data_IF_543723982242
#
_entry.id   IF_543723982242
#
_cell.length_a   1.000
_cell.length_b   1.000
_cell.length_c   1.000
_cell.angle_alpha   90.00
_cell.angle_beta   90.00
_cell.angle_gamma   90.00
#
_symmetry.space_group_name_H-M   'P 1'
#
loop_
_entity.id
_entity.type
_entity.pdbx_description
1 polymer ?
#
# COMPACT_ATOMS: atom_id res chain seq x y z
N UNK A 1 8.02 15.47 -8.54
CA UNK A 1 7.40 13.84 -8.01
C UNK A 1 5.84 14.17 -8.28
N UNK A 2 5.26 15.08 -7.99
CA UNK A 2 4.05 15.13 -8.05
C UNK A 2 3.66 14.78 -10.01
N UNK A 3 4.40 14.89 -10.76
CA UNK A 3 4.17 14.65 -12.19
C UNK A 3 4.20 13.27 -12.97
N UNK A 4 4.44 12.32 -12.10
CA UNK A 4 4.67 10.95 -12.36
C UNK A 4 3.19 10.27 -12.34
N UNK A 5 2.74 9.93 -13.54
CA UNK A 5 1.36 9.05 -13.58
C UNK A 5 2.21 7.71 -12.71
N UNK A 6 0.82 7.03 -12.55
CA UNK A 6 0.94 5.57 -11.84
C UNK A 6 0.42 4.76 -12.83
N UNK A 7 -0.71 5.37 -13.67
CA UNK A 7 -1.31 4.78 -14.45
C UNK A 7 -0.76 4.41 -16.21
N UNK A 8 -0.25 3.58 -17.05
CA UNK A 8 -0.35 3.81 -18.96
C UNK A 8 -0.88 2.63 -19.36
N UNK A 9 -1.27 2.73 -20.35
CA UNK A 9 -1.59 1.77 -21.34
C UNK A 9 -0.08 1.83 -22.70
N UNK A 10 0.40 0.35 -22.92
CA UNK A 10 1.01 0.32 -24.00
C UNK A 10 0.52 -0.26 -24.92
N UNK A 11 0.88 0.18 -26.06
CA UNK A 11 -0.01 -0.61 -27.82
C UNK A 11 1.03 -1.44 -28.36
N UNK A 12 0.96 -2.89 -28.15
CA UNK A 12 2.39 -3.50 -28.47
C UNK A 12 2.18 -3.70 -30.23
N UNK A 13 1.16 -3.01 -30.54
CA UNK A 13 1.08 -3.03 -32.52
C UNK A 13 1.79 -1.86 -32.76
N UNK A 14 1.01 -0.64 -32.60
CA UNK A 14 2.02 0.84 -32.93
C UNK A 14 3.07 0.91 -32.07
N UNK A 15 3.51 0.53 -30.81
CA UNK A 15 4.80 0.99 -30.01
C UNK A 15 4.53 2.10 -29.39
N UNK A 16 3.20 2.13 -29.13
CA UNK A 16 3.09 3.33 -28.31
C UNK A 16 2.90 3.79 -27.18
N UNK A 17 3.00 4.41 -26.07
CA UNK A 17 2.52 4.21 -24.66
C UNK A 17 1.86 5.98 -24.46
N UNK A 18 0.74 5.84 -23.82
CA UNK A 18 -0.28 7.07 -23.38
C UNK A 18 -0.90 6.26 -21.91
N UNK A 19 0.19 8.28 -21.35
CA UNK A 19 -0.17 7.93 -19.73
C UNK A 19 -1.39 8.77 -19.44
N UNK A 20 -1.79 8.19 -18.53
CA UNK A 20 -3.14 8.76 -17.78
C UNK A 20 -2.89 9.85 -16.41
N UNK A 21 -3.60 10.42 -15.80
CA UNK A 21 -3.79 11.51 -15.04
C UNK A 21 -3.92 10.92 -13.89
N UNK A 22 -3.16 9.67 -13.46
CA UNK A 22 -3.41 9.46 -12.17
C UNK A 22 -2.33 9.41 -11.29
N UNK A 23 -2.13 9.90 -10.20
CA UNK A 23 -1.41 10.45 -9.31
C UNK A 23 -1.69 10.38 -8.19
N UNK A 24 -0.43 10.04 -6.99
CA UNK A 24 -0.65 9.84 -5.78
C UNK A 24 -1.32 11.50 -5.34
N UNK A 25 -1.99 11.14 -3.64
CA UNK A 25 -2.71 12.40 -3.44
C UNK A 25 -1.92 13.63 -3.29
N UNK A 26 -2.90 15.00 -3.59
CA UNK A 26 -1.73 15.84 -3.68
C UNK A 26 -0.66 16.54 -2.23
N UNK A 27 -1.64 16.23 -1.52
CA UNK A 27 -0.09 15.80 -0.04
C UNK A 27 0.06 14.69 0.39
N UNK A 28 0.75 14.07 -0.73
CA UNK A 28 1.39 12.32 -0.05
C UNK A 28 2.74 12.80 0.20
N UNK A 29 3.24 14.15 -0.04
CA UNK A 29 4.84 13.92 0.52
C UNK A 29 4.80 15.50 1.15
N UNK A 30 3.79 15.59 1.34
CA UNK A 30 3.78 17.32 2.45
C UNK A 30 4.72 17.17 4.08
N UNK A 31 4.60 16.12 4.46
CA UNK A 31 5.43 15.74 5.67
C UNK A 31 6.39 15.06 5.90
N UNK A 32 6.97 14.79 4.48
CA UNK A 32 8.16 14.06 4.34
C UNK A 32 8.03 12.99 2.68
N UNK A 33 9.28 12.46 2.49
CA UNK A 33 9.38 11.50 1.68
C UNK A 33 9.07 10.42 2.18
N UNK A 34 7.85 9.78 1.55
CA UNK A 34 7.44 8.45 1.55
C UNK A 34 7.59 7.61 0.63
N UNK A 35 7.75 6.28 0.50
CA UNK A 35 7.99 5.05 0.03
C UNK A 35 6.73 5.24 -1.47
N UNK A 36 7.31 5.42 -2.71
CA UNK A 36 6.57 5.30 -4.20
C UNK A 36 5.61 3.89 -4.46
N UNK A 37 5.58 2.80 -3.12
CA UNK A 37 4.81 1.51 -3.38
C UNK A 37 3.35 1.78 -4.08
N UNK A 38 2.92 0.81 -4.38
CA UNK A 38 1.22 1.13 -4.40
C UNK A 38 0.75 -0.36 -5.31
N UNK A 39 -0.31 -0.90 -4.49
CA UNK A 39 -0.59 -2.22 -5.31
C UNK A 39 -2.07 -1.70 -6.01
N UNK A 40 -2.57 -2.97 -7.04
CA UNK A 40 -3.69 -2.41 -7.73
C UNK A 40 -4.04 -3.69 -8.20
N UNK A 41 -5.87 -3.71 -8.29
CA UNK A 41 -6.62 -4.94 -8.70
C UNK A 41 -7.24 -4.29 -9.51
N UNK A 42 -8.27 -5.17 -10.27
CA UNK A 42 -9.00 -5.02 -11.41
C UNK A 42 -10.32 -5.57 -11.23
N UNK A 43 -11.62 -4.58 -11.26
CA UNK A 43 -12.82 -5.15 -11.32
C UNK A 43 -13.40 -4.96 -12.38
N UNK A 44 -14.03 -5.21 -13.59
CA UNK A 44 -14.65 -5.42 -14.59
C UNK A 44 -13.78 -4.47 -15.64
N UNK A 45 -14.22 -2.99 -15.58
CA UNK A 45 -13.17 -1.94 -16.78
C UNK A 45 -12.86 -0.70 -15.68
N UNK A 46 -12.55 -1.25 -14.39
CA UNK A 46 -11.87 -0.36 -13.30
C UNK A 46 -10.77 -1.02 -12.72
N UNK A 47 -9.18 0.01 -12.95
CA UNK A 47 -8.38 -0.20 -11.90
C UNK A 47 -8.87 0.21 -10.40
N UNK A 48 -8.43 -0.45 -9.08
CA UNK A 48 -8.17 0.10 -7.81
C UNK A 48 -6.90 0.39 -7.66
N UNK A 49 -6.39 0.88 -7.17
CA UNK A 49 -5.29 1.74 -7.19
C UNK A 49 -4.82 2.01 -5.31
N UNK A 50 -3.89 1.34 -5.01
CA UNK A 50 -3.66 1.52 -3.48
C UNK A 50 -2.67 1.74 -3.36
N UNK A 51 -1.94 3.21 -2.96
CA UNK A 51 -0.80 3.15 -2.21
C UNK A 51 -0.63 2.21 -1.15
N UNK A 52 0.58 1.96 -0.74
CA UNK A 52 0.82 1.31 0.60
C UNK A 52 1.02 2.27 1.61
N UNK A 53 1.48 4.07 1.58
CA UNK A 53 1.41 4.49 2.74
C UNK A 53 0.34 5.65 2.56
N UNK A 54 -0.50 5.14 2.22
CA UNK A 54 -1.88 6.13 2.25
C UNK A 54 -3.21 5.63 2.30
N UNK A 55 -4.06 5.85 2.89
CA UNK A 55 -5.37 5.73 3.08
C UNK A 55 -6.51 5.36 1.88
N UNK A 56 -6.18 6.67 0.82
CA UNK A 56 -6.86 6.75 -0.69
C UNK A 56 -6.58 5.30 -1.34
N UNK A 57 -8.09 5.25 -1.78
CA UNK A 57 -7.89 4.25 -2.68
C UNK A 57 -8.38 5.01 -4.37
N UNK A 58 -8.22 5.04 -5.48
CA UNK A 58 -8.38 5.81 -6.47
C UNK A 58 -8.99 4.63 -7.15
N UNK A 59 -10.01 4.82 -7.78
CA UNK A 59 -10.96 4.14 -8.98
C UNK A 59 -10.52 4.71 -10.22
N UNK A 60 -9.70 4.08 -11.29
CA UNK A 60 -9.88 4.44 -12.54
C UNK A 60 -10.42 3.64 -13.49
N UNK A 61 -11.13 4.31 -14.17
CA UNK A 61 -12.09 3.52 -15.18
C UNK A 61 -11.05 3.95 -16.49
N UNK A 62 -11.48 2.62 -16.96
CA UNK A 62 -10.55 2.08 -17.67
C UNK A 62 -11.03 2.69 -19.54
N UNK A 63 -12.16 2.64 -19.79
CA UNK A 63 -12.78 3.09 -20.74
C UNK A 63 -12.97 4.46 -20.81
N UNK A 64 -12.91 5.08 -19.64
CA UNK A 64 -13.15 6.62 -19.36
C UNK A 64 -11.83 7.16 -19.68
N UNK A 65 -10.96 6.65 -19.42
CA UNK A 65 -9.65 6.72 -19.24
C UNK A 65 -9.08 8.18 -18.45
N UNK A 66 -9.77 7.73 -16.75
CA UNK A 66 -10.07 9.25 -15.58
C UNK A 66 -10.26 8.21 -14.24
N UNK A 67 -9.76 8.80 -13.41
CA UNK A 67 -10.21 8.96 -12.17
C UNK A 67 -11.57 8.80 -12.14
N UNK A 68 -12.31 8.27 -11.54
CA UNK A 68 -13.86 8.29 -11.68
C UNK A 68 -14.25 8.85 -9.55
N UNK A 69 -13.60 8.12 -8.88
CA UNK A 69 -13.53 7.97 -7.78
C UNK A 69 -12.04 8.14 -6.60
N UNK A 70 -12.53 8.45 -5.76
CA UNK A 70 -11.37 8.45 -4.21
C UNK A 70 -11.69 8.23 -3.46
N UNK A 71 -11.65 7.19 -2.22
CA UNK A 71 -12.03 6.38 -1.10
C UNK A 71 -10.65 6.43 0.06
N UNK A 72 -11.40 7.45 0.97
CA UNK A 72 -10.35 7.11 2.26
C UNK A 72 -10.70 5.86 2.66
N UNK A 73 -10.27 4.41 2.34
CA UNK A 73 -10.23 3.74 3.07
C UNK A 73 -9.45 2.90 4.38
N UNK A 74 -9.73 4.01 5.19
CA UNK A 74 -8.41 3.87 6.59
C UNK A 74 -8.33 2.57 7.49
N UNK A 75 -8.25 2.04 7.86
CA UNK A 75 -7.85 0.94 9.11
C UNK A 75 -7.99 1.63 10.32
N UNK A 76 -8.29 0.55 11.37
CA UNK A 76 -8.38 1.58 12.73
C UNK A 76 -6.85 0.89 13.26
N UNK A 77 -6.08 0.32 12.51
CA UNK A 77 -4.92 -0.41 13.01
C UNK A 77 -3.97 0.64 12.31
N UNK A 78 -4.03 0.75 11.58
CA UNK A 78 -2.67 2.04 10.71
C UNK A 78 -3.05 3.45 11.17
N UNK A 79 -1.86 3.59 12.26
CA UNK A 79 -1.79 5.43 13.10
C UNK A 79 -0.99 6.26 12.54
N UNK A 80 0.47 5.81 11.53
CA UNK A 80 1.14 6.40 10.91
C UNK A 80 1.88 5.59 10.14
N UNK A 81 2.42 6.56 8.99
CA UNK A 81 3.04 6.41 7.64
C UNK A 81 5.01 6.60 8.43
N UNK A 82 5.81 5.72 7.84
CA UNK A 82 7.04 6.49 7.55
C UNK A 82 7.64 7.59 6.45
N UNK A 83 8.14 8.47 7.07
CA UNK A 83 8.31 9.55 6.45
C UNK A 83 9.99 9.62 6.50
N UNK A 84 10.28 9.49 5.05
CA UNK A 84 12.03 10.20 5.44
C UNK A 84 11.92 12.17 5.15
N UNK A 85 12.66 12.44 6.01
CA UNK A 85 12.73 13.53 6.31
C UNK A 85 14.34 13.83 5.98
N UNK A 86 15.36 13.21 6.56
CA UNK A 86 16.67 12.81 6.53
C UNK A 86 17.35 11.30 5.67
N UNK A 87 17.98 11.49 5.56
CA UNK A 87 18.75 10.47 4.89
C UNK A 87 18.90 9.31 6.03
N UNK A 88 18.70 8.23 6.56
CA UNK A 88 19.24 7.57 7.72
C UNK A 88 20.81 7.28 7.70
N UNK A 89 21.09 7.04 8.58
CA UNK A 89 22.91 7.04 9.19
C UNK A 89 23.37 5.96 8.83
N UNK A 90 22.58 4.72 9.04
CA UNK A 90 22.94 3.21 8.82
C UNK A 90 21.74 2.27 7.89
N UNK A 91 21.60 1.46 7.54
CA UNK A 91 21.31 0.32 6.77
C UNK A 91 20.29 -0.51 8.16
N UNK A 92 20.66 -0.08 9.64
CA UNK A 92 20.26 -0.60 10.47
C UNK A 92 18.93 0.26 11.10
N UNK A 93 19.32 1.68 10.98
CA UNK A 93 18.10 2.70 11.31
C UNK A 93 17.21 2.54 10.33
N UNK A 94 17.68 2.34 8.89
CA UNK A 94 16.72 2.46 7.80
C UNK A 94 15.73 0.99 8.21
N UNK A 95 15.98 0.24 8.79
CA UNK A 95 15.46 -1.12 8.72
C UNK A 95 14.21 -0.70 10.16
N UNK A 96 15.17 -0.46 11.05
CA UNK A 96 14.34 0.02 12.42
C UNK A 96 13.39 1.16 11.59
N UNK A 97 13.36 1.73 11.20
CA UNK A 97 11.98 3.02 10.84
C UNK A 97 11.72 2.45 10.12
N UNK A 98 11.65 1.51 9.31
CA UNK A 98 10.52 0.76 8.65
C UNK A 98 10.01 -0.32 8.96
N UNK A 99 10.92 -0.96 10.28
CA UNK A 99 9.46 -1.92 11.31
C UNK A 99 8.45 -1.03 11.84
N UNK A 100 9.25 0.14 12.35
CA UNK A 100 8.07 0.99 13.33
C UNK A 100 7.16 1.65 13.17
N UNK A 101 7.03 1.51 11.87
CA UNK A 101 5.59 2.32 10.89
C UNK A 101 4.57 1.15 9.91
N UNK A 102 3.47 1.68 10.18
CA UNK A 102 2.52 1.03 9.61
C UNK A 102 2.53 1.21 8.04
N UNK A 103 2.04 -0.13 7.60
CA UNK A 103 1.92 0.23 6.12
C UNK A 103 1.06 -0.72 4.71
N UNK A 104 0.13 0.06 4.15
CA UNK A 104 -0.25 -1.38 3.51
C UNK A 104 0.33 -2.09 2.57
N UNK A 105 -0.41 -2.75 2.08
CA UNK A 105 -0.55 -4.27 1.41
C UNK A 105 -0.88 -3.89 0.02
N UNK A 106 -0.85 -5.50 -0.42
CA UNK A 106 -1.78 -5.71 -1.81
C UNK A 106 -3.48 -5.80 -1.38
N UNK A 107 -3.77 -4.89 -2.58
CA UNK A 107 -5.10 -4.41 -2.55
C UNK A 107 -6.19 -6.01 -3.35
N UNK A 108 -6.64 -6.84 -3.01
CA UNK A 108 -7.18 -7.81 -3.68
C UNK A 108 -8.86 -7.62 -3.82
N UNK A 109 -9.20 -8.19 -5.56
CA UNK A 109 -10.80 -8.38 -5.52
C UNK A 109 -11.19 -9.80 -5.51
N UNK A 110 -11.84 -10.22 -4.91
CA UNK A 110 -12.77 -11.57 -4.64
C UNK A 110 -13.84 -11.46 -5.86
N UNK A 111 -14.07 -12.18 -6.98
CA UNK A 111 -15.34 -12.24 -7.53
C UNK A 111 -16.28 -12.68 -6.96
N UNK A 112 -16.48 -13.62 -6.36
CA UNK A 112 -17.31 -14.37 -5.63
C UNK A 112 -18.11 -13.45 -4.85
N UNK A 113 -17.24 -12.90 -3.80
CA UNK A 113 -18.10 -12.32 -3.12
C UNK A 113 -18.89 -10.83 -3.14
N UNK A 114 -17.55 -10.30 -4.05
CA UNK A 114 -17.77 -8.95 -4.93
C UNK A 114 -17.20 -8.11 -3.67
N UNK A 115 -16.39 -8.09 -3.24
CA UNK A 115 -15.55 -7.13 -2.05
C UNK A 115 -14.25 -7.78 -2.46
N UNK A 116 -13.66 -6.68 -1.78
CA UNK A 116 -11.82 -6.31 -1.86
C UNK A 116 -10.75 -6.76 -0.39
N UNK A 117 -10.10 -7.36 -0.68
CA UNK A 117 -9.22 -7.40 0.65
C UNK A 117 -7.99 -6.57 0.74
N UNK A 118 -7.52 -5.80 1.95
CA UNK A 118 -6.46 -5.06 1.53
C UNK A 118 -5.42 -5.28 2.91
N UNK A 119 -4.25 -5.87 2.46
CA UNK A 119 -3.50 -6.67 3.72
C UNK A 119 -3.30 -5.06 4.43
N UNK A 120 -2.82 -5.29 5.46
CA UNK A 120 -2.16 -3.87 6.25
C UNK A 120 -1.20 -4.66 7.48
N UNK A 121 0.04 -4.75 7.44
CA UNK A 121 0.97 -4.51 8.66
C UNK A 121 1.01 -2.91 9.66
N UNK A 122 0.64 -3.71 10.77
CA UNK A 122 0.81 -2.36 11.75
C UNK A 122 2.33 -2.19 12.02
N UNK A 123 3.09 -1.09 12.54
CA UNK A 123 4.41 -0.98 13.31
C UNK A 123 4.72 -1.94 14.08
N UNK A 124 5.92 -2.60 14.07
CA UNK A 124 6.47 -3.89 15.05
C UNK A 124 7.99 -3.37 15.30
N UNK A 125 8.13 -2.82 16.96
CA UNK A 125 9.26 -2.75 17.44
C UNK A 125 9.49 -3.58 18.66
N UNK A 126 10.19 -3.86 19.07
CA UNK A 126 10.70 -4.61 20.36
C UNK A 126 11.73 -3.95 20.85
N UNK A 127 11.46 -2.86 21.29
CA UNK A 127 12.50 -2.00 22.15
C UNK A 127 13.41 -2.85 22.68
N UNK A 128 13.38 -3.85 23.49
CA UNK A 128 13.96 -4.55 24.16
C UNK A 128 14.83 -5.52 23.70
N UNK A 129 14.77 -5.59 22.57
CA UNK A 129 15.95 -6.72 21.67
C UNK A 129 16.98 -5.88 20.90
N UNK A 130 18.08 -5.98 20.96
CA UNK A 130 19.09 -5.64 20.25
C UNK A 130 18.77 -6.92 18.71
N UNK A 131 18.03 -6.14 17.39
CA UNK A 131 17.94 -7.21 16.36
C UNK A 131 19.40 -7.42 15.62
N UNK A 132 20.17 -8.67 15.20
CA UNK A 132 21.11 -8.38 14.02
C UNK A 132 20.15 -7.40 12.79
N UNK A 133 21.10 -7.15 11.90
CA UNK A 133 20.87 -6.84 10.46
C UNK A 133 20.21 -7.60 9.72
N UNK A 134 20.46 -8.88 9.32
CA UNK A 134 19.94 -9.91 9.12
C UNK A 134 18.50 -10.45 9.23
N UNK A 135 18.40 -10.41 10.94
CA UNK A 135 16.91 -10.37 11.44
C UNK A 135 16.10 -9.35 11.41
N UNK A 136 16.49 -7.75 11.26
CA UNK A 136 15.70 -6.93 10.74
C UNK A 136 15.34 -7.05 8.95
N UNK A 137 16.03 -7.30 8.31
CA UNK A 137 15.87 -7.49 6.99
C UNK A 137 14.64 -8.36 6.96
N UNK A 138 14.87 -9.75 7.53
CA UNK A 138 13.63 -10.69 7.28
C UNK A 138 12.19 -10.25 7.95
N UNK A 139 12.27 -9.54 8.92
CA UNK A 139 11.18 -8.98 9.94
C UNK A 139 10.77 -8.20 8.86
N UNK A 140 11.25 -7.17 8.09
CA UNK A 140 11.19 -6.37 7.02
C UNK A 140 10.06 -6.97 6.01
N UNK A 141 10.86 -8.18 5.32
CA UNK A 141 10.04 -8.53 4.38
C UNK A 141 9.11 -9.87 4.83
N UNK A 142 9.11 -10.39 5.92
CA UNK A 142 8.35 -11.24 6.37
C UNK A 142 7.74 -10.31 8.13
N UNK A 143 6.61 -9.35 7.73
CA UNK A 143 6.47 -9.05 9.25
C UNK A 143 5.65 -9.65 10.01
N UNK A 144 5.87 -9.63 11.82
CA UNK A 144 5.73 -10.65 12.02
C UNK A 144 3.66 -10.00 12.58
N UNK A 145 3.68 -8.82 12.53
CA UNK A 145 2.01 -8.79 12.45
C UNK A 145 1.14 -8.13 10.77
N UNK A 146 0.58 -9.10 10.77
CA UNK A 146 -0.70 -9.01 9.27
C UNK A 146 -2.14 -8.86 10.00
N UNK A 147 -2.69 -7.73 9.04
CA UNK A 147 -4.16 -7.72 9.01
C UNK A 147 -4.48 -7.69 7.73
N UNK A 148 -5.97 -7.88 7.63
CA UNK A 148 -6.56 -7.79 6.32
C UNK A 148 -7.94 -6.89 6.80
N UNK A 149 -8.16 -5.82 5.88
CA UNK A 149 -9.63 -5.10 5.66
C UNK A 149 -10.62 -5.73 4.53
N UNK A 150 -11.80 -5.79 5.20
CA UNK A 150 -12.50 -6.18 4.18
C UNK A 150 -13.38 -5.06 3.66
N UNK A 151 -13.63 -4.51 2.52
CA UNK A 151 -14.18 -3.48 2.04
C UNK A 151 -15.48 -4.65 1.09
N UNK A 152 -16.42 -3.45 0.85
CA UNK A 152 -17.43 -3.89 0.03
C UNK A 152 -17.06 -3.39 -1.47
N UNK A 153 -18.27 -2.99 -2.25
CA UNK A 153 -17.85 -3.06 -3.46
C UNK A 153 -18.11 -1.63 -3.76
N UNK A 154 -18.27 -0.72 -2.89
CA UNK A 154 -18.10 0.90 -2.54
C UNK A 154 -16.57 0.94 -2.27
N UNK A 155 -16.06 0.33 -1.44
CA UNK A 155 -14.79 0.19 -0.90
C UNK A 155 -15.09 1.64 0.64
N UNK A 156 -16.37 0.59 0.96
CA UNK A 156 -16.74 0.84 2.59
C UNK A 156 -16.21 -0.15 3.63
N UNK A 157 -14.95 0.01 4.58
CA UNK A 157 -15.00 -0.87 5.31
C UNK A 157 -15.81 -1.53 5.90
N UNK A 158 -16.09 -2.82 6.41
CA UNK A 158 -17.28 -4.00 6.75
C UNK A 158 -16.68 -4.88 7.78
N UNK A 159 -15.55 -4.61 7.95
CA UNK A 159 -14.65 -5.80 8.63
C UNK A 159 -12.88 -6.15 8.76
N UNK A 160 -12.04 -6.01 9.71
CA UNK A 160 -10.88 -5.68 10.02
C UNK A 160 -10.64 -7.18 10.93
N UNK A 161 -9.62 -7.83 10.55
CA UNK A 161 -8.78 -9.05 11.46
C UNK A 161 -7.31 -8.91 11.15
N UNK A 162 -6.76 -9.16 12.52
CA UNK A 162 -5.11 -8.64 12.66
C UNK A 162 -4.90 -10.33 13.46
N UNK A 163 -4.53 -10.85 12.23
CA UNK A 163 -3.54 -12.39 12.80
C UNK A 163 -2.79 -12.17 13.88
N UNK A 164 -2.44 -13.24 14.48
CA UNK A 164 -1.45 -13.28 15.25
C UNK A 164 -0.03 -13.41 15.26
N UNK A 165 1.11 -13.13 15.79
CA UNK A 165 2.28 -13.18 15.22
C UNK A 165 2.70 -14.44 14.74
N UNK A 166 3.12 -13.74 13.13
CA UNK A 166 3.63 -15.05 12.15
C UNK A 166 2.83 -16.01 11.70
N UNK A 167 1.79 -15.98 12.07
CA UNK A 167 0.13 -16.80 11.46
C UNK A 167 0.55 -16.96 10.01
N UNK A 168 0.61 -15.34 9.31
CA UNK A 168 0.37 -15.46 8.08
C UNK A 168 1.95 -15.03 7.95
N UNK A 169 2.29 -15.71 6.73
CA UNK A 169 3.55 -15.42 5.91
C UNK A 169 2.69 -14.64 4.77
N UNK A 170 3.72 -13.34 4.05
CA UNK A 170 2.87 -12.63 2.93
C UNK A 170 4.37 -12.32 1.81
N UNK A 171 5.53 -13.03 2.00
CA UNK A 171 6.71 -12.78 1.35
C UNK A 171 6.19 -14.64 0.83
N UNK A 172 5.75 -14.55 -0.59
CA UNK A 172 6.15 -15.57 -1.76
C UNK A 172 7.46 -15.49 -2.60
#
# INVERSE_FOLDING_TARGET
IQKHSLVYSYDMVSDQTKWYEVYYAKDYWDKGKKASQFSWTRRNDKLYIAPWFDHEIQVFDMQKEQVVNKVDAKSDHINSFYYVNEIPGSSEEAHINRLSHDLYGVILYDKYRDCFYRFFYPGFIDNDKDYAIESMRRLNRDRPLTGVMVLDKELNVIGEHVFDKFQVHTSS
#
